data_IF_347021900541
#
_entry.id   IF_347021900541
#
_cell.length_a   1.000
_cell.length_b   1.000
_cell.length_c   1.000
_cell.angle_alpha   90.00
_cell.angle_beta   90.00
_cell.angle_gamma   90.00
#
_symmetry.space_group_name_H-M   'P 1'
#
loop_
_entity.id
_entity.type
_entity.pdbx_description
1 polymer ?
#
# COMPACT_ATOMS: atom_id res chain seq x y z
N UNK A 1 23.60 2.03 -7.04
CA UNK A 1 22.30 2.35 -7.02
C UNK A 1 21.64 1.04 -7.47
N UNK A 2 20.75 0.71 -6.68
CA UNK A 2 20.00 -0.35 -7.71
C UNK A 2 18.53 0.24 -8.31
N UNK A 3 18.33 -0.47 -9.71
CA UNK A 3 17.46 0.42 -10.14
C UNK A 3 16.11 0.38 -9.55
N UNK A 4 14.89 0.60 -10.16
CA UNK A 4 13.48 0.04 -10.19
C UNK A 4 13.15 -1.42 -10.20
N UNK A 5 13.38 -1.64 -11.11
CA UNK A 5 13.00 -3.05 -11.90
C UNK A 5 14.24 -4.49 -11.03
N UNK A 6 15.33 -3.88 -10.54
CA UNK A 6 15.33 -4.73 -9.50
C UNK A 6 15.21 -4.79 -7.87
N UNK A 7 15.08 -3.69 -7.46
CA UNK A 7 14.15 -3.98 -6.63
C UNK A 7 12.61 -4.60 -6.87
N UNK A 8 11.63 -4.22 -7.80
CA UNK A 8 11.12 -5.10 -8.20
C UNK A 8 10.92 -6.44 -7.93
N UNK A 9 11.81 -7.15 -8.22
CA UNK A 9 12.22 -8.33 -8.48
C UNK A 9 12.81 -8.70 -7.38
N UNK A 10 13.29 -8.20 -6.26
CA UNK A 10 14.33 -8.96 -5.10
C UNK A 10 12.97 -8.99 -4.25
N UNK A 11 11.98 -8.51 -4.30
CA UNK A 11 10.38 -8.31 -3.09
C UNK A 11 9.16 -9.73 -2.68
N UNK A 12 9.60 -10.51 -3.94
CA UNK A 12 8.91 -11.18 -4.38
C UNK A 12 9.00 -12.77 -3.03
N UNK A 13 8.87 -12.61 -1.75
CA UNK A 13 9.42 -13.63 -0.90
C UNK A 13 8.77 -12.92 0.18
N UNK A 14 6.90 -12.66 0.34
CA UNK A 14 5.84 -12.23 0.70
C UNK A 14 5.09 -13.31 1.33
N UNK A 15 4.89 -13.58 2.34
CA UNK A 15 3.25 -14.44 2.90
C UNK A 15 2.40 -13.94 2.69
N UNK A 16 1.47 -13.21 1.43
CA UNK A 16 0.31 -12.55 1.19
C UNK A 16 -0.28 -12.74 0.25
N UNK A 17 -1.77 -12.78 -0.15
CA UNK A 17 -2.55 -13.04 -1.39
C UNK A 17 -2.27 -12.28 -2.50
N UNK A 18 -1.15 -11.06 -2.59
CA UNK A 18 -0.68 -10.15 -4.01
C UNK A 18 0.87 -9.93 -3.35
N UNK A 19 1.69 -10.79 -3.18
CA UNK A 19 3.24 -11.01 -2.98
C UNK A 19 4.06 -9.62 -3.98
N UNK A 20 3.77 -9.69 -5.17
CA UNK A 20 3.67 -8.48 -6.35
C UNK A 20 3.24 -7.20 -5.92
N UNK A 21 1.88 -7.01 -5.73
CA UNK A 21 1.47 -5.99 -5.38
C UNK A 21 1.55 -5.11 -3.97
N UNK A 22 2.27 -5.84 -3.52
CA UNK A 22 2.80 -5.74 -1.77
C UNK A 22 3.75 -4.64 -2.22
N UNK A 23 4.73 -5.71 -2.98
CA UNK A 23 6.12 -4.74 -3.21
C UNK A 23 6.21 -3.44 -3.79
N UNK A 24 4.98 -3.44 -4.74
CA UNK A 24 4.64 -2.56 -5.53
C UNK A 24 4.22 -0.83 -5.53
N UNK A 25 3.52 -1.73 -3.99
CA UNK A 25 2.95 -0.37 -2.78
C UNK A 25 3.96 0.48 -2.22
N UNK A 26 4.60 -0.92 -1.79
CA UNK A 26 5.69 -0.61 -0.71
C UNK A 26 6.60 0.30 -1.59
N UNK A 27 7.36 -0.14 -2.84
CA UNK A 27 8.38 0.72 -3.46
C UNK A 27 7.75 1.93 -3.91
N UNK A 28 6.40 2.31 -4.28
CA UNK A 28 5.91 3.60 -4.80
C UNK A 28 5.84 4.40 -3.56
N UNK A 29 5.51 3.96 -2.43
CA UNK A 29 5.15 4.69 -1.38
C UNK A 29 6.85 5.20 -0.29
N UNK A 30 7.57 4.45 -0.67
CA UNK A 30 8.84 4.72 -0.28
C UNK A 30 9.35 5.38 -1.40
N UNK A 31 9.32 5.72 -2.45
CA UNK A 31 9.63 6.91 -3.57
C UNK A 31 9.12 7.92 -3.72
N UNK A 32 7.74 7.99 -2.79
CA UNK A 32 6.45 9.07 -2.92
C UNK A 32 5.82 8.71 -4.41
N UNK A 33 5.92 7.82 -5.07
CA UNK A 33 5.44 8.09 -6.26
C UNK A 33 3.96 7.27 -6.60
N UNK A 34 3.58 7.25 -7.69
CA UNK A 34 2.76 6.16 -7.88
C UNK A 34 2.99 4.55 -8.49
N UNK A 35 2.03 3.72 -8.48
CA UNK A 35 2.58 2.70 -9.30
C UNK A 35 3.10 2.71 -10.61
N UNK A 36 1.88 3.69 -11.31
CA UNK A 36 2.37 3.58 -12.60
C UNK A 36 3.98 4.47 -12.97
N UNK A 37 3.94 5.28 -12.16
CA UNK A 37 5.57 5.65 -12.51
C UNK A 37 6.88 4.44 -11.87
N UNK A 38 6.39 3.62 -11.64
CA UNK A 38 7.45 2.59 -11.74
C UNK A 38 7.50 1.88 -12.87
N UNK A 39 6.63 1.47 -13.64
CA UNK A 39 6.25 1.40 -14.50
C UNK A 39 6.99 1.98 -15.80
N UNK A 40 6.54 3.34 -15.59
CA UNK A 40 6.90 4.44 -16.51
C UNK A 40 8.27 4.47 -16.65
N UNK A 41 9.15 4.31 -15.86
CA UNK A 41 10.38 4.52 -15.35
C UNK A 41 11.29 3.19 -14.85
N UNK A 42 11.07 2.08 -15.42
CA UNK A 42 12.18 0.92 -14.43
C UNK A 42 13.40 1.03 -14.40
N UNK A 43 14.11 1.89 -15.30
CA UNK A 43 15.39 1.50 -15.41
C UNK A 43 15.84 2.74 -14.24
N UNK A 44 14.88 3.79 -13.80
CA UNK A 44 15.41 4.76 -12.94
C UNK A 44 15.93 4.33 -11.65
N UNK A 45 17.77 5.14 -11.12
CA UNK A 45 17.90 4.63 -10.76
C UNK A 45 17.40 5.20 -8.92
N UNK A 46 17.27 4.02 -7.77
CA UNK A 46 16.87 4.79 -6.65
C UNK A 46 17.90 4.68 -6.09
N UNK A 47 17.74 5.83 -4.86
CA UNK A 47 18.82 6.72 -3.85
C UNK A 47 18.65 6.08 -2.59
N UNK A 48 20.33 5.41 -2.30
CA UNK A 48 20.28 4.53 -1.11
C UNK A 48 19.47 4.60 0.17
N UNK A 49 19.18 5.71 0.43
CA UNK A 49 18.48 6.59 1.84
C UNK A 49 16.69 5.83 1.50
N UNK A 50 16.18 5.62 0.09
CA UNK A 50 14.94 5.41 -0.26
C UNK A 50 15.07 4.11 -0.36
N UNK A 51 16.40 3.36 -0.98
CA UNK A 51 16.24 1.64 -1.11
C UNK A 51 16.21 1.16 0.62
N UNK A 52 16.92 1.91 1.39
CA UNK A 52 16.78 1.58 2.65
C UNK A 52 15.22 1.61 3.19
N UNK A 53 14.75 2.61 3.37
CA UNK A 53 13.30 2.84 3.40
C UNK A 53 12.54 1.72 2.94
N UNK A 54 12.47 1.30 1.36
CA UNK A 54 11.91 0.47 1.39
C UNK A 54 12.02 -1.28 1.89
N UNK A 55 13.35 -1.35 2.29
CA UNK A 55 13.47 -3.04 2.70
C UNK A 55 13.28 -2.75 3.98
N UNK A 56 13.36 -1.32 4.96
CA UNK A 56 12.95 -1.65 6.38
C UNK A 56 11.06 -1.73 6.14
N UNK A 57 9.94 -1.30 5.18
CA UNK A 57 8.83 -1.05 4.99
C UNK A 57 8.59 -3.22 4.25
N UNK A 58 9.83 -3.59 3.58
CA UNK A 58 9.54 -4.61 3.24
C UNK A 58 9.72 -5.87 4.06
N UNK A 59 10.59 -5.59 5.17
CA UNK A 59 10.42 -6.33 6.77
C UNK A 59 9.59 -5.98 7.26
N UNK A 60 8.77 -4.86 7.46
CA UNK A 60 7.70 -4.93 8.54
C UNK A 60 6.84 -6.16 7.82
N UNK A 61 6.17 -6.28 6.45
CA UNK A 61 5.63 -6.76 5.73
C UNK A 61 5.85 -8.09 6.07
N UNK A 62 7.10 -8.59 5.83
CA UNK A 62 7.46 -10.55 6.62
C UNK A 62 7.22 -10.36 7.80
N UNK A 63 7.35 -9.60 8.91
CA UNK A 63 6.92 -9.77 9.70
C UNK A 63 5.18 -10.14 10.24
N UNK A 64 4.40 -10.15 8.77
CA UNK A 64 2.87 -10.47 9.03
C UNK A 64 2.03 -8.77 9.54
N UNK A 65 2.90 -7.44 9.34
CA UNK A 65 2.42 -6.34 9.62
C UNK A 65 1.28 -5.74 8.40
N UNK A 66 0.45 -5.99 8.49
CA UNK A 66 -0.33 -5.24 7.40
C UNK A 66 -0.31 -3.82 6.35
N UNK A 67 -0.07 -4.61 5.55
CA UNK A 67 -0.13 -3.22 4.37
C UNK A 67 -1.05 -2.07 4.74
N UNK A 68 -1.56 -1.62 4.84
CA UNK A 68 -2.34 -0.70 4.87
C UNK A 68 -1.99 0.10 6.44
N UNK A 69 -1.28 -0.28 7.26
CA UNK A 69 -0.53 0.43 8.36
C UNK A 69 0.99 0.49 8.27
N UNK A 70 1.21 -0.11 7.34
CA UNK A 70 2.32 -0.03 6.81
C UNK A 70 2.76 1.40 6.32
N UNK A 71 1.24 1.06 4.92
CA UNK A 71 1.45 2.78 4.31
C UNK A 71 0.51 3.91 4.95
N UNK A 72 -0.13 3.58 6.01
CA UNK A 72 -0.11 4.59 6.83
C UNK A 72 -2.06 5.04 6.28
N UNK A 73 -2.40 4.42 5.23
CA UNK A 73 -3.61 5.01 4.02
C UNK A 73 -4.10 3.58 3.85
N UNK A 74 -5.80 3.39 3.65
CA UNK A 74 -6.47 2.57 3.08
C UNK A 74 -7.80 3.03 2.23
N UNK A 75 -7.77 3.10 0.91
CA UNK A 75 -8.60 3.98 0.00
C UNK A 75 -10.07 2.83 0.83
N UNK A 76 -11.36 3.83 0.68
CA UNK A 76 -12.84 3.44 1.16
C UNK A 76 -13.55 4.28 0.49
N UNK A 77 -14.90 3.56 -0.30
CA UNK A 77 -15.73 4.22 -1.28
C UNK A 77 -15.14 5.49 -1.93
N UNK A 78 -13.56 5.48 -2.65
CA UNK A 78 -12.92 6.06 -3.37
C UNK A 78 -12.02 7.24 -2.44
N UNK A 79 -12.49 7.29 -1.23
CA UNK A 79 -11.97 8.40 0.08
C UNK A 79 -10.56 7.42 0.45
N UNK A 80 -9.14 7.93 0.27
CA UNK A 80 -8.20 7.92 1.36
C UNK A 80 -8.53 8.26 2.49
N UNK A 81 -7.81 6.83 3.64
CA UNK A 81 -8.37 7.19 5.05
C UNK A 81 -7.02 6.80 5.87
N UNK A 82 -6.90 7.63 6.17
CA UNK A 82 -5.40 7.72 7.49
C UNK A 82 -5.77 6.81 8.34
N UNK A 83 -4.27 5.74 8.28
CA UNK A 83 -4.92 4.92 9.53
C UNK A 83 -3.57 4.85 10.39
N UNK A 84 -3.49 4.14 11.73
CA UNK A 84 -2.70 3.97 12.60
C UNK A 84 -3.57 2.85 13.22
N UNK A 85 -2.63 2.07 13.86
CA UNK A 85 -2.38 0.61 14.69
C UNK A 85 -3.22 0.43 15.64
N UNK A 86 -4.37 1.69 15.94
CA UNK A 86 -5.00 2.01 16.56
C UNK A 86 -6.81 1.49 16.17
N UNK A 87 -6.72 1.63 14.97
CA UNK A 87 -7.77 1.52 14.23
C UNK A 87 -8.25 0.10 13.35
N UNK A 88 -9.20 -0.56 13.29
CA UNK A 88 -9.55 -1.23 12.31
C UNK A 88 -9.31 -0.63 10.71
N UNK A 89 -8.81 -1.50 10.16
CA UNK A 89 -8.60 -1.57 8.60
C UNK A 89 -9.87 -1.56 7.72
N UNK A 90 -10.24 -0.75 7.46
CA UNK A 90 -11.54 -0.84 6.63
C UNK A 90 -12.06 -1.87 5.27
N UNK A 91 -13.13 -2.68 5.42
CA UNK A 91 -13.28 -4.12 4.62
C UNK A 91 -14.10 -3.41 3.67
N UNK A 92 -14.13 -3.79 2.80
CA UNK A 92 -15.14 -3.95 1.08
C UNK A 92 -16.18 -4.51 1.81
N UNK A 93 -16.60 -5.20 2.37
CA UNK A 93 -18.43 -5.68 3.21
C UNK A 93 -18.74 -4.43 3.82
N UNK A 94 -17.96 -3.58 4.22
CA UNK A 94 -18.02 -2.18 5.39
C UNK A 94 -18.71 -1.57 4.46
N UNK A 95 -18.43 -1.42 3.23
CA UNK A 95 -18.70 -0.58 1.98
C UNK A 95 -20.44 -0.97 1.73
N UNK A 96 -20.78 -2.22 2.04
CA UNK A 96 -22.28 -2.27 1.15
C UNK A 96 -22.78 -2.04 2.49
N UNK A 97 -22.78 -1.78 3.57
CA UNK A 97 -23.41 -0.73 4.58
C UNK A 97 -23.61 0.37 4.55
N UNK A 98 -22.68 1.30 4.00
CA UNK A 98 -22.88 2.79 3.74
C UNK A 98 -23.48 2.68 2.31
N UNK A 99 -23.49 1.95 1.79
CA UNK A 99 -24.59 1.80 0.79
C UNK A 99 -26.07 1.92 1.18
N UNK A 100 -26.24 1.18 2.17
CA UNK A 100 -27.53 0.71 2.91
C UNK A 100 -28.00 1.84 3.62
N UNK A 101 -27.15 2.42 4.24
CA UNK A 101 -27.17 3.64 5.16
C UNK A 101 -27.93 4.71 4.07
N UNK A 102 -27.02 4.65 2.88
CA UNK A 102 -27.64 6.48 1.76
C UNK A 102 -29.19 6.02 1.65
N UNK A 103 -29.48 4.68 1.56
CA UNK A 103 -30.70 4.65 1.31
C UNK A 103 -31.99 5.02 1.72
N UNK A 104 -31.60 5.16 3.09
CA UNK A 104 -32.56 5.32 4.13
C UNK A 104 -32.72 7.04 4.00
N UNK A 105 -34.38 7.25 4.50
CA UNK A 105 -34.36 8.76 4.75
C UNK A 105 -33.80 9.30 5.85
N UNK A 106 -33.29 11.00 5.56
CA UNK A 106 -32.85 11.35 6.36
C UNK A 106 -34.14 12.06 7.68
N UNK A 107 -34.18 11.89 9.08
CA UNK A 107 -35.12 12.36 9.98
C UNK A 107 -35.32 14.04 9.28
N UNK A 108 -36.40 14.45 10.23
CA UNK A 108 -36.42 15.80 9.47
C UNK A 108 -35.99 16.56 10.75
#
# INVERSE_FOLDING_TARGET
MATVVELLRGGVDLDSDSPRLDVELLLAHALGQTRTWLYTWPENEVAEDRECVFRELLSRRRAGEPLAYITGEREFWSLPLALDNSTLIPRPETETLVGWALELRLPE
#
